data_IF_981972495424
#
_entry.id   IF_981972495424
#
_cell.length_a   1.000
_cell.length_b   1.000
_cell.length_c   1.000
_cell.angle_alpha   90.00
_cell.angle_beta   90.00
_cell.angle_gamma   90.00
#
_symmetry.space_group_name_H-M   'P 1'
#
loop_
_entity.id
_entity.type
_entity.pdbx_description
1 polymer ?
#
# COMPACT_ATOMS: atom_id res chain seq x y z
N UNK A 1 -2.84 -3.93 13.66
CA UNK A 1 -2.76 -3.67 11.89
C UNK A 1 -3.19 -5.16 11.81
N UNK A 2 -4.26 -5.34 11.44
CA UNK A 2 -4.73 -6.86 11.21
C UNK A 2 -4.29 -7.14 9.35
N UNK A 3 -3.69 -8.31 9.13
CA UNK A 3 -2.94 -8.33 7.69
C UNK A 3 -1.98 -8.26 7.16
N UNK A 4 -0.79 -7.64 8.31
CA UNK A 4 0.84 -7.06 8.17
C UNK A 4 1.39 -8.33 9.21
N UNK A 5 2.43 -8.74 8.50
CA UNK A 5 3.48 -9.60 9.79
C UNK A 5 4.06 -8.88 10.27
N UNK A 6 4.28 -8.82 11.68
CA UNK A 6 5.04 -8.28 12.74
C UNK A 6 6.62 -8.17 11.72
N UNK A 7 7.47 -9.50 11.04
CA UNK A 7 8.75 -9.16 10.31
C UNK A 7 8.47 -8.70 9.19
N UNK A 8 7.24 -8.22 8.43
CA UNK A 8 6.70 -7.49 7.19
C UNK A 8 6.95 -5.98 7.95
N UNK A 9 6.55 -5.62 8.90
CA UNK A 9 6.49 -4.57 9.10
C UNK A 9 7.85 -3.76 9.83
N UNK A 10 8.57 -4.50 10.68
CA UNK A 10 9.74 -4.46 10.87
C UNK A 10 10.85 -4.34 10.23
N UNK A 11 10.41 -5.16 8.41
CA UNK A 11 11.82 -4.99 7.81
C UNK A 11 10.74 -3.39 6.75
N UNK A 12 9.94 -3.06 6.56
CA UNK A 12 9.93 -1.57 6.67
C UNK A 12 10.22 -0.80 6.92
N UNK A 13 10.00 -0.71 8.53
CA UNK A 13 10.22 0.30 8.90
C UNK A 13 11.45 0.83 9.14
N UNK A 14 12.51 -0.16 9.64
CA UNK A 14 14.16 -0.44 8.87
C UNK A 14 14.48 0.05 7.39
N UNK A 15 13.69 -0.20 6.41
CA UNK A 15 14.16 0.99 4.97
C UNK A 15 13.49 2.02 5.40
N UNK A 16 12.23 2.17 5.65
CA UNK A 16 12.07 3.44 5.51
C UNK A 16 13.00 4.61 6.50
N UNK A 17 13.66 4.20 7.54
CA UNK A 17 14.41 4.46 8.68
C UNK A 17 15.88 4.69 8.02
N UNK A 18 16.18 3.97 7.10
CA UNK A 18 17.58 4.32 6.34
C UNK A 18 17.17 5.30 4.90
N UNK A 19 16.36 5.33 4.71
CA UNK A 19 15.99 6.19 3.66
C UNK A 19 15.63 7.72 3.88
N UNK A 20 15.54 7.29 5.28
CA UNK A 20 15.53 8.80 5.95
C UNK A 20 13.73 9.70 6.18
N UNK A 21 12.75 8.46 6.10
CA UNK A 21 11.43 8.94 5.29
C UNK A 21 10.80 9.05 6.97
N UNK A 22 11.59 7.83 8.03
CA UNK A 22 10.84 7.78 9.18
C UNK A 22 12.13 7.87 10.17
N UNK A 23 12.05 8.54 11.37
CA UNK A 23 12.82 8.90 12.59
C UNK A 23 12.48 7.71 13.44
N UNK A 24 13.37 7.16 14.09
CA UNK A 24 12.80 6.08 15.61
C UNK A 24 13.27 6.65 16.73
N UNK A 25 12.38 6.83 17.70
CA UNK A 25 12.93 7.09 19.18
C UNK A 25 12.61 5.94 19.81
N UNK A 26 13.85 5.46 20.59
CA UNK A 26 13.73 4.72 21.98
C UNK A 26 13.31 5.32 22.96
N UNK A 27 12.53 5.37 23.99
CA UNK A 27 11.97 5.94 25.44
C UNK A 27 12.46 4.76 26.26
N UNK A 28 13.56 4.80 27.39
CA UNK A 28 13.82 4.37 28.03
C UNK A 28 12.83 4.55 29.31
N UNK A 29 11.51 3.34 29.28
CA UNK A 29 11.15 3.18 29.85
C UNK A 29 10.52 2.05 30.42
N UNK A 30 9.75 1.70 31.77
CA UNK A 30 9.47 0.17 31.85
C UNK A 30 7.81 0.36 32.11
N UNK A 31 7.82 -0.76 30.53
CA UNK A 31 8.48 -0.99 29.48
C UNK A 31 9.08 -0.52 28.60
N UNK A 32 9.79 -1.14 27.86
CA UNK A 32 10.50 0.06 26.87
C UNK A 32 9.61 0.61 25.71
N UNK A 33 9.71 1.20 25.68
CA UNK A 33 8.53 2.11 24.10
C UNK A 33 9.64 2.03 22.99
N UNK A 34 8.61 2.24 21.96
CA UNK A 34 9.84 2.78 20.72
C UNK A 34 8.68 3.45 19.90
N UNK A 35 8.87 4.45 19.48
CA UNK A 35 7.67 5.39 18.17
C UNK A 35 9.06 5.54 17.51
N UNK A 36 7.92 5.84 16.38
CA UNK A 36 8.43 6.02 14.90
C UNK A 36 7.28 7.16 14.66
N UNK A 37 8.07 8.27 13.75
CA UNK A 37 7.45 9.26 13.19
C UNK A 37 8.35 9.54 11.61
N UNK A 38 7.25 10.26 10.97
CA UNK A 38 7.53 11.07 10.08
C UNK A 38 8.64 11.71 10.16
N UNK A 39 9.69 12.02 9.16
CA UNK A 39 10.46 12.74 9.08
C UNK A 39 9.98 14.07 7.92
N UNK A 40 10.64 14.77 8.32
CA UNK A 40 10.39 15.87 7.40
C UNK A 40 10.47 15.82 5.65
N UNK A 41 11.21 15.01 5.56
CA UNK A 41 11.15 13.96 4.35
C UNK A 41 10.06 13.20 4.17
N UNK A 42 9.88 12.65 4.86
CA UNK A 42 8.96 11.46 5.09
C UNK A 42 7.60 12.46 4.67
N UNK A 43 7.20 13.56 5.58
CA UNK A 43 6.30 14.66 5.25
C UNK A 43 6.33 14.96 4.02
N UNK A 44 6.99 15.60 3.45
CA UNK A 44 7.10 16.18 1.88
C UNK A 44 6.96 15.05 0.75
N UNK A 45 7.16 13.41 1.07
CA UNK A 45 6.89 12.45 0.38
C UNK A 45 5.28 12.36 0.04
N UNK A 46 4.67 12.10 2.05
CA UNK A 46 3.37 12.33 2.20
C UNK A 46 2.56 13.54 1.00
N UNK A 47 3.10 14.64 0.84
CA UNK A 47 2.69 15.92 0.40
C UNK A 47 2.66 14.96 -1.56
N UNK A 48 3.40 14.69 -1.73
CA UNK A 48 3.38 13.72 -2.95
C UNK A 48 2.52 12.96 -3.35
N UNK A 49 2.70 11.58 -2.42
CA UNK A 49 1.15 10.66 -2.31
C UNK A 49 0.24 10.81 -2.36
N UNK A 50 -0.46 11.75 -1.64
CA UNK A 50 -1.34 12.11 -0.91
C UNK A 50 -2.51 11.99 -1.99
N UNK A 51 -2.19 13.08 -3.15
CA UNK A 51 -3.11 13.63 -3.80
C UNK A 51 -3.45 11.94 -4.74
N UNK A 52 -2.06 11.31 -5.17
CA UNK A 52 -2.41 10.18 -6.36
C UNK A 52 -3.43 9.11 -5.57
N UNK A 53 -2.77 9.04 -4.12
CA UNK A 53 -3.94 7.81 -3.57
C UNK A 53 -5.41 8.54 -3.44
N UNK A 54 -5.75 9.58 -3.42
CA UNK A 54 -6.94 10.34 -3.88
C UNK A 54 -7.77 10.02 -4.70
N UNK A 55 -6.92 10.94 -6.17
CA UNK A 55 -7.22 10.22 -7.23
C UNK A 55 -7.46 8.65 -7.89
N UNK A 56 -6.50 7.69 -7.28
CA UNK A 56 -6.81 6.56 -7.31
C UNK A 56 -8.54 6.06 -6.90
N UNK A 57 -8.79 6.81 -5.34
CA UNK A 57 -9.79 6.46 -4.91
C UNK A 57 -11.13 6.73 -5.42
N UNK A 58 -10.76 8.54 -5.87
CA UNK A 58 -11.64 9.08 -6.87
C UNK A 58 -11.99 8.07 -8.21
N UNK A 59 -11.07 7.53 -8.87
CA UNK A 59 -10.99 7.02 -10.07
C UNK A 59 -11.38 5.32 -9.92
N UNK A 60 -11.89 4.69 -9.06
CA UNK A 60 -11.98 3.26 -8.50
C UNK A 60 -12.54 2.72 -9.29
N UNK A 61 -14.20 3.23 -9.48
CA UNK A 61 -15.08 2.62 -10.46
C UNK A 61 -14.90 2.57 -11.69
N UNK A 62 -14.35 4.00 -12.00
CA UNK A 62 -14.03 3.82 -13.43
C UNK A 62 -13.06 2.82 -14.09
N UNK A 63 -11.67 2.64 -13.58
CA UNK A 63 -10.65 1.36 -13.64
C UNK A 63 -11.96 0.62 -13.59
N UNK A 64 -12.82 0.21 -12.42
CA UNK A 64 -13.28 -1.24 -12.87
C UNK A 64 -13.62 -1.64 -13.83
N UNK A 65 -14.72 -0.23 -14.22
CA UNK A 65 -15.30 -0.55 -15.09
C UNK A 65 -14.83 -0.79 -16.57
N UNK A 66 -13.53 -0.15 -16.82
CA UNK A 66 -12.53 -0.33 -18.35
C UNK A 66 -11.94 -1.92 -17.85
N UNK A 67 -11.39 -2.57 -16.67
CA UNK A 67 -11.15 -3.67 -16.01
C UNK A 67 -11.84 -4.44 -17.14
N UNK A 68 -13.29 -4.77 -16.49
CA UNK A 68 -14.56 -5.27 -16.84
C UNK A 68 -14.45 -5.46 -17.98
N UNK A 69 -14.54 -4.28 -18.94
CA UNK A 69 -14.66 -4.20 -20.46
C UNK A 69 -13.79 -5.04 -21.16
N UNK A 70 -12.59 -4.86 -20.82
CA UNK A 70 -11.52 -5.10 -21.13
C UNK A 70 -11.18 -6.73 -21.26
N UNK A 71 -11.85 -7.25 -19.82
CA UNK A 71 -12.01 -8.87 -19.92
C UNK A 71 -13.23 -9.47 -20.43
N UNK A 72 -14.32 -8.69 -20.94
CA UNK A 72 -15.01 -8.89 -21.74
C UNK A 72 -15.02 -9.40 -22.92
N UNK A 73 -14.04 -8.20 -23.40
CA UNK A 73 -13.75 -8.41 -24.72
C UNK A 73 -12.66 -9.57 -24.80
N UNK A 74 -12.04 -9.82 -24.07
CA UNK A 74 -10.76 -10.76 -24.41
C UNK A 74 -11.56 -11.98 -24.10
N UNK A 75 -12.55 -12.31 -22.90
CA UNK A 75 -13.06 -13.63 -22.74
C UNK A 75 -14.16 -13.93 -23.82
N UNK A 76 -14.46 -13.28 -25.06
CA UNK A 76 -15.52 -13.99 -25.88
C UNK A 76 -14.73 -14.89 -26.64
N UNK A 77 -14.21 -16.19 -25.79
CA UNK A 77 -13.81 -17.47 -26.37
C UNK A 77 -14.79 -18.51 -25.98
N UNK A 78 -15.60 -19.29 -27.26
CA UNK A 78 -16.45 -19.49 -26.53
C UNK A 78 -16.23 -21.29 -25.49
N UNK A 79 -16.66 -21.29 -24.04
CA UNK A 79 -16.78 -22.47 -23.74
C UNK A 79 -17.24 -22.88 -24.01
N UNK A 80 -17.92 -23.54 -24.96
CA UNK A 80 -18.93 -24.34 -25.71
C UNK A 80 -18.14 -25.66 -25.87
N UNK A 81 -17.50 -26.74 -25.06
CA UNK A 81 -17.06 -27.73 -25.55
C UNK A 81 -17.01 -28.39 -24.16
N UNK A 82 -18.10 -29.58 -24.23
CA UNK A 82 -18.37 -30.82 -23.97
C UNK A 82 -17.30 -31.39 -22.33
N UNK A 83 -17.92 -31.72 -21.50
CA UNK A 83 -17.32 -33.58 -20.66
C UNK A 83 -18.40 -34.15 -20.39
N UNK A 84 -18.97 -34.63 -20.61
CA UNK A 84 -20.57 -35.97 -20.71
C UNK A 84 -19.16 -36.58 -19.97
#
# INVERSE_FOLDING_TARGET
>A
VPGISQRMLTVTLRNLERDGLVSRTVYPTIPPKVEYRLSDRGRSLRCAIVPIAEWVTDNREGIEESQRRFDSDFNCAPQAADNK
#
